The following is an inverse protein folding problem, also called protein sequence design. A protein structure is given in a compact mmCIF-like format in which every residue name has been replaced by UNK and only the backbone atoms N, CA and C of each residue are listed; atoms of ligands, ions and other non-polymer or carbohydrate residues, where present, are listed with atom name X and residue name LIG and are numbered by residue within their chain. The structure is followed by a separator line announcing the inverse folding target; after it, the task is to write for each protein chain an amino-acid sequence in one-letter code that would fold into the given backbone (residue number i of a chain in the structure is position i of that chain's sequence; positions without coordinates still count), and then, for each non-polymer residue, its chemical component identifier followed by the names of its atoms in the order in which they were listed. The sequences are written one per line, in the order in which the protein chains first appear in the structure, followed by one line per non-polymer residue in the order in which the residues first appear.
data_IF_731578150501
#
_entry.id   IF_731578150501
#
_cell.length_a   1.000
_cell.length_b   1.000
_cell.length_c   1.000
_cell.angle_alpha   90.00
_cell.angle_beta   90.00
_cell.angle_gamma   90.00
#
_symmetry.space_group_name_H-M   'P 1'
#
loop_
_entity.id
_entity.type
_entity.pdbx_description
1 polymer ?
#
# COMPACT_ATOMS: atom_id res chain seq x y z
N UNK A 1 -8.69 -8.53 11.16
CA UNK A 1 -8.51 -8.99 10.01
C UNK A 1 -6.90 -8.92 9.26
N UNK A 2 -5.79 -10.03 9.28
CA UNK A 2 -4.93 -9.29 8.47
C UNK A 2 -5.06 -9.65 7.34
N UNK A 3 -4.14 -8.32 6.52
CA UNK A 3 -4.28 -8.26 5.41
C UNK A 3 -3.66 -9.38 4.83
N UNK A 4 -4.38 -10.07 3.54
CA UNK A 4 -3.56 -10.73 2.73
C UNK A 4 -2.47 -10.57 2.34
N UNK A 5 -2.25 -9.74 1.64
CA UNK A 5 -1.26 -9.11 1.13
C UNK A 5 -0.85 -7.59 1.59
N UNK A 6 0.55 -8.10 2.76
CA UNK A 6 0.91 -6.70 3.87
C UNK A 6 2.49 -6.28 3.28
N UNK A 7 3.04 -5.38 3.32
CA UNK A 7 4.46 -5.03 3.68
C UNK A 7 4.89 -4.24 4.41
N UNK A 8 6.22 -4.12 5.42
CA UNK A 8 6.08 -2.50 6.04
C UNK A 8 5.39 -1.58 6.19
N UNK A 9 5.20 -0.75 4.90
CA UNK A 9 4.13 0.39 5.17
C UNK A 9 3.05 0.32 4.16
N UNK A 10 2.88 -0.72 3.47
CA UNK A 10 1.48 -0.77 2.95
C UNK A 10 0.71 -2.18 3.36
N UNK A 11 -0.30 -2.05 3.46
CA UNK A 11 -1.83 -3.71 3.15
C UNK A 11 -2.84 -2.94 2.36
N UNK A 12 -2.68 -4.26 1.69
CA UNK A 12 -3.84 -4.30 0.53
C UNK A 12 -4.79 -5.35 0.99
N UNK A 13 -6.47 -4.88 1.27
CA UNK A 13 -7.32 -5.57 1.32
C UNK A 13 -8.38 -5.83 0.69
N UNK A 14 -8.81 -7.12 0.01
CA UNK A 14 -9.95 -7.09 -0.54
C UNK A 14 -11.08 -7.03 -0.26
N UNK A 15 -11.95 -6.01 -0.59
CA UNK A 15 -13.75 -6.17 -0.18
C UNK A 15 -14.19 -6.64 -1.20
N UNK A 16 -15.67 -6.96 -1.02
CA UNK A 16 -16.61 -7.03 -2.20
C UNK A 16 -16.82 -6.20 -3.00
N UNK A 17 -16.95 -5.11 -2.98
CA UNK A 17 -16.46 -4.39 -4.36
C UNK A 17 -15.64 -3.60 -4.76
N UNK A 18 -14.47 -4.43 -4.21
CA UNK A 18 -13.08 -3.50 -4.65
C UNK A 18 -11.64 -3.80 -4.41
N UNK A 19 -11.02 -3.24 -3.99
CA UNK A 19 -9.38 -3.33 -3.16
C UNK A 19 -9.34 -1.61 -2.17
N UNK A 20 -8.57 -2.01 -1.18
CA UNK A 20 -8.35 -1.07 -0.20
C UNK A 20 -6.87 -1.18 0.44
N UNK A 21 -6.08 -0.05 -0.26
CA UNK A 21 -4.78 0.06 -0.19
C UNK A 21 -4.72 1.25 1.43
N UNK A 22 -4.04 0.81 2.07
CA UNK A 22 -3.77 1.13 3.43
C UNK A 22 -2.02 1.34 3.70
N UNK A 23 -1.97 2.84 3.87
CA UNK A 23 -0.53 3.22 3.53
C UNK A 23 -0.58 3.92 4.72
N UNK A 24 0.90 3.92 5.76
CA UNK A 24 1.36 4.21 6.63
C UNK A 24 3.11 5.19 6.07
N UNK A 25 2.04 5.83 5.64
CA UNK A 25 3.54 7.16 4.59
C UNK A 25 2.99 8.34 5.28
N UNK A 26 4.79 9.47 5.28
CA UNK A 26 4.41 10.62 5.65
C UNK A 26 3.53 11.68 5.11
N UNK A 27 3.14 12.53 5.75
CA UNK A 27 2.66 13.25 5.24
C UNK A 27 3.42 15.13 5.01
N UNK A 28 3.34 15.58 3.52
CA UNK A 28 4.01 16.99 3.87
C UNK A 28 3.06 17.86 4.87
N UNK A 29 3.80 19.32 4.89
CA UNK A 29 3.34 20.36 5.55
C UNK A 29 1.53 20.56 5.14
N UNK A 30 1.41 20.50 3.33
CA UNK A 30 0.11 20.47 3.06
C UNK A 30 -0.66 19.47 3.34
N UNK A 31 -0.85 18.67 3.69
CA UNK A 31 -1.25 17.25 4.16
C UNK A 31 -1.22 16.24 2.69
N UNK A 32 -0.11 16.25 1.54
CA UNK A 32 -0.37 15.68 0.75
C UNK A 32 0.64 14.04 1.37
N UNK A 33 0.24 12.90 0.91
CA UNK A 33 0.97 11.73 0.83
C UNK A 33 2.19 11.36 0.19
N UNK A 34 3.77 11.60 0.67
CA UNK A 34 4.72 11.49 0.39
C UNK A 34 5.13 9.79 0.38
N UNK A 35 5.91 9.68 -1.10
CA UNK A 35 6.15 8.61 -0.63
C UNK A 35 7.76 8.65 -1.05
N UNK A 36 8.78 8.02 -0.77
CA UNK A 36 10.01 8.10 -0.70
C UNK A 36 9.86 7.25 -1.62
N UNK A 37 11.10 7.12 -2.64
CA UNK A 37 11.72 5.96 -3.50
C UNK A 37 11.25 4.64 -2.58
N UNK A 38 11.81 4.25 -1.85
CA UNK A 38 11.95 2.84 -1.01
C UNK A 38 10.31 2.55 -0.77
N UNK A 39 9.27 3.40 -0.43
CA UNK A 39 8.05 3.15 -0.21
C UNK A 39 7.58 2.92 -1.54
N UNK A 40 7.97 3.83 -2.64
CA UNK A 40 7.49 3.16 -3.78
C UNK A 40 8.19 2.26 -4.73
N UNK A 41 8.85 1.55 -4.18
CA UNK A 41 9.47 0.03 -4.66
C UNK A 41 8.63 -0.79 -4.16
N UNK A 42 8.77 -1.03 -2.57
CA UNK A 42 7.64 -1.73 -1.87
C UNK A 42 6.56 -1.24 -2.56
N UNK A 43 5.69 -0.66 -2.65
CA UNK A 43 4.62 -0.87 -3.22
C UNK A 43 3.91 -1.19 -4.20
N UNK A 44 5.31 -1.13 -5.09
CA UNK A 44 5.04 -1.75 -6.55
C UNK A 44 5.42 -3.10 -6.59
N UNK A 45 5.96 -3.89 -5.54
CA UNK A 45 6.20 -5.31 -5.19
C UNK A 45 5.08 -5.99 -4.82
N UNK A 46 4.37 -5.01 -3.90
CA UNK A 46 3.62 -5.62 -3.37
C UNK A 46 2.44 -5.56 -4.43
N UNK A 47 1.70 -4.91 -4.85
CA UNK A 47 0.89 -4.83 -5.93
C UNK A 47 1.12 -5.66 -7.23
N UNK A 48 2.31 -5.76 -7.83
CA UNK A 48 2.38 -7.29 -8.52
C UNK A 48 2.35 -8.59 -7.82
N UNK A 49 2.23 -8.63 -6.34
CA UNK A 49 2.09 -9.79 -6.01
C UNK A 49 1.02 -9.97 -6.11
N UNK A 50 -0.34 -8.88 -5.52
CA UNK A 50 -1.96 -8.91 -5.49
C UNK A 50 -2.55 -8.98 -7.01
N UNK A 51 -1.92 -8.77 -7.84
CA UNK A 51 -2.39 -8.32 -8.89
C UNK A 51 -1.90 -10.41 -9.87
N UNK A 52 -0.98 -10.72 -9.43
CA UNK A 52 -0.28 -11.59 -9.87
C UNK A 52 -1.06 -13.49 -9.00
N UNK A 53 -2.03 -12.78 -7.91
CA UNK A 53 -2.61 -13.73 -7.65
C UNK A 53 -4.15 -14.08 -7.88
#
# INVERSE_FOLDING_TARGET
MAAPFQSPHFAVVRTEDGWILEARVTKDLEGDWLLSRHELEELHGLLERVIAS
#
